data_IF_161069174245
#
_entry.id   IF_161069174245
#
_cell.length_a   1.000
_cell.length_b   1.000
_cell.length_c   1.000
_cell.angle_alpha   90.00
_cell.angle_beta   90.00
_cell.angle_gamma   90.00
#
_symmetry.space_group_name_H-M   'P 1'
#
loop_
_entity.id
_entity.type
_entity.pdbx_description
1 polymer ?
#
# COMPACT_ATOMS: atom_id res chain seq x y z
N UNK A 1 -7.60 19.02 -1.52
CA UNK A 1 -6.55 17.93 -1.43
C UNK A 1 -7.18 16.75 -0.33
N UNK A 2 -7.17 16.12 -0.67
CA UNK A 2 -7.09 14.49 0.37
C UNK A 2 -5.93 14.72 1.19
N UNK A 3 -5.65 14.96 2.66
CA UNK A 3 -4.84 15.29 3.45
C UNK A 3 -4.60 13.63 3.39
N UNK A 4 -3.59 12.52 3.05
CA UNK A 4 -3.21 11.25 3.25
C UNK A 4 -3.50 10.83 4.96
N UNK A 5 -4.07 10.53 5.36
CA UNK A 5 -3.76 10.49 6.94
C UNK A 5 -2.69 9.36 7.32
N UNK A 6 -1.38 10.08 7.96
CA UNK A 6 -0.45 9.15 7.98
C UNK A 6 -0.55 7.91 9.12
N UNK A 7 -0.12 7.16 8.45
CA UNK A 7 -0.88 5.77 9.53
C UNK A 7 -0.55 6.13 11.24
N UNK A 8 -0.77 5.60 12.03
CA UNK A 8 -0.55 5.40 13.30
C UNK A 8 0.50 5.62 14.14
N UNK A 9 1.19 4.41 13.28
CA UNK A 9 2.45 3.84 13.72
C UNK A 9 3.54 5.08 13.26
N UNK A 10 3.53 6.01 12.24
CA UNK A 10 4.26 7.15 12.24
C UNK A 10 3.66 8.33 13.17
N UNK A 11 2.77 8.45 13.76
CA UNK A 11 2.26 9.31 15.08
C UNK A 11 3.02 8.70 16.10
N UNK A 12 3.15 7.67 16.55
CA UNK A 12 4.37 7.19 17.63
C UNK A 12 5.70 7.51 17.26
N UNK A 13 6.06 7.15 15.74
CA UNK A 13 7.58 7.40 15.38
C UNK A 13 7.95 8.60 15.72
N UNK A 14 7.04 9.62 15.75
CA UNK A 14 7.55 10.55 15.25
C UNK A 14 7.70 11.53 16.47
N UNK A 15 7.21 11.54 17.43
CA UNK A 15 7.20 11.32 18.93
C UNK A 15 8.43 11.04 19.20
N UNK A 16 9.37 9.73 18.91
CA UNK A 16 10.40 8.82 19.54
C UNK A 16 11.35 9.58 18.37
N UNK A 17 11.65 9.51 17.45
CA UNK A 17 12.50 9.65 16.67
C UNK A 17 11.91 10.53 15.27
N UNK A 18 11.90 12.08 15.20
CA UNK A 18 11.25 12.73 14.26
C UNK A 18 12.32 13.17 13.14
N UNK A 19 14.04 12.70 13.26
CA UNK A 19 14.93 13.00 12.16
C UNK A 19 14.58 11.61 11.24
N UNK A 20 14.19 10.12 11.90
CA UNK A 20 14.19 9.47 11.26
C UNK A 20 12.85 9.14 10.18
N UNK A 21 11.60 10.15 10.96
CA UNK A 21 10.37 9.99 9.87
C UNK A 21 10.68 10.88 8.86
N UNK A 22 11.00 12.16 9.29
CA UNK A 22 11.34 12.99 7.92
C UNK A 22 12.17 12.13 6.85
N UNK A 23 13.56 11.26 7.11
CA UNK A 23 14.36 10.76 6.13
C UNK A 23 13.56 9.52 5.61
N UNK A 24 12.65 8.50 6.24
CA UNK A 24 11.40 7.80 5.87
C UNK A 24 11.14 8.19 5.12
N UNK A 25 10.04 9.47 5.65
CA UNK A 25 8.97 10.04 4.29
C UNK A 25 9.08 10.58 3.15
N UNK A 26 10.78 10.93 3.26
CA UNK A 26 11.66 11.79 1.76
C UNK A 26 11.76 10.36 0.88
N UNK A 27 12.15 9.59 1.27
CA UNK A 27 12.51 8.19 1.04
C UNK A 27 11.31 7.66 0.04
N UNK A 28 10.26 7.50 1.05
CA UNK A 28 8.79 6.91 0.69
C UNK A 28 8.64 7.57 -0.61
N UNK A 29 7.90 8.66 -0.26
CA UNK A 29 8.06 9.95 -1.58
C UNK A 29 8.19 9.63 -2.73
N UNK A 30 10.20 9.62 -2.48
CA UNK A 30 10.86 9.47 -3.84
C UNK A 30 10.30 8.50 -4.62
N UNK A 31 10.88 6.99 -3.65
CA UNK A 31 10.67 5.89 -4.57
C UNK A 31 8.82 5.83 -5.12
N UNK A 32 7.90 6.20 -4.48
CA UNK A 32 6.16 5.94 -4.76
C UNK A 32 6.04 7.00 -5.79
N UNK A 33 6.51 8.14 -5.95
CA UNK A 33 6.23 9.06 -7.15
C UNK A 33 5.88 8.55 -8.54
N UNK A 34 5.48 9.30 -9.42
CA UNK A 34 5.51 9.30 -10.75
C UNK A 34 7.38 9.05 -11.30
N UNK A 35 7.13 7.90 -12.59
CA UNK A 35 8.53 7.75 -13.24
C UNK A 35 8.06 6.81 -14.11
N UNK A 36 9.15 6.17 -14.52
CA UNK A 36 8.63 5.44 -15.83
C UNK A 36 7.69 4.15 -15.61
N UNK A 37 7.68 3.86 -14.20
CA UNK A 37 6.26 3.43 -13.70
C UNK A 37 5.70 4.06 -12.91
N UNK A 38 4.29 4.35 -13.69
CA UNK A 38 3.51 5.48 -13.10
C UNK A 38 3.08 5.04 -11.50
N UNK A 39 3.19 6.50 -10.49
CA UNK A 39 2.59 5.72 -8.83
C UNK A 39 1.51 4.93 -8.52
N UNK A 40 0.53 5.04 -9.36
CA UNK A 40 -0.36 3.93 -9.36
C UNK A 40 -0.28 2.90 -9.37
N UNK A 41 0.81 2.17 -10.24
CA UNK A 41 1.23 0.91 -10.37
C UNK A 41 2.10 0.22 -8.82
N UNK A 42 3.12 1.23 -8.55
CA UNK A 42 3.83 1.06 -7.29
C UNK A 42 3.46 0.93 -6.20
N UNK A 43 2.12 1.25 -6.10
CA UNK A 43 1.36 1.52 -5.01
C UNK A 43 0.27 -0.10 -5.12
N UNK A 44 0.03 -0.27 -6.20
CA UNK A 44 -0.49 -2.00 -6.30
C UNK A 44 0.75 -2.82 -6.10
N UNK A 45 1.57 -2.69 -6.40
CA UNK A 45 2.79 -3.67 -6.26
C UNK A 45 3.14 -3.73 -4.21
N UNK A 46 2.65 -2.24 -3.86
CA UNK A 46 3.15 -2.27 -2.03
C UNK A 46 1.27 -3.35 -1.80
N UNK A 47 0.69 -3.33 -2.28
CA UNK A 47 -0.59 -3.81 -1.76
C UNK A 47 -0.19 -5.39 -2.09
N UNK A 48 0.58 -5.85 -3.11
CA UNK A 48 0.88 -7.61 -3.16
C UNK A 48 1.81 -8.04 -2.28
N UNK A 49 3.07 -6.83 -2.23
CA UNK A 49 3.51 -6.94 -0.93
C UNK A 49 2.96 -7.30 0.80
N UNK A 50 2.31 -6.32 0.84
CA UNK A 50 1.34 -6.64 1.82
C UNK A 50 0.80 -7.38 2.22
N UNK A 51 0.00 -8.53 1.54
CA UNK A 51 -0.52 -9.14 1.16
C UNK A 51 0.05 -10.78 1.46
N UNK A 52 1.35 -10.90 0.68
CA UNK A 52 2.10 -11.98 0.87
C UNK A 52 2.94 -11.69 2.51
N UNK A 53 2.79 -10.69 3.11
CA UNK A 53 3.02 -10.45 4.51
C UNK A 53 2.55 -10.87 5.34
N UNK A 54 1.16 -11.09 5.00
CA UNK A 54 0.17 -11.40 5.79
C UNK A 54 -0.13 -9.95 6.74
N UNK A 55 -0.17 -8.70 5.72
CA UNK A 55 -0.57 -7.65 6.41
C UNK A 55 -2.32 -6.95 6.09
N UNK A 56 -3.17 -7.71 6.51
CA UNK A 56 -4.63 -7.51 5.90
C UNK A 56 -5.30 -5.78 6.03
N UNK A 57 -4.73 -5.13 7.02
CA UNK A 57 -4.49 -3.34 7.67
C UNK A 57 -4.04 -3.00 6.45
N UNK A 58 -2.95 -3.22 5.96
CA UNK A 58 -2.25 -2.98 4.98
C UNK A 58 -2.60 -3.10 4.21
N UNK A 59 -3.22 -4.13 3.16
CA UNK A 59 -3.99 -4.24 2.29
C UNK A 59 -4.92 -3.15 2.16
N UNK A 60 -5.95 -3.04 3.52
CA UNK A 60 -6.53 -2.71 2.79
C UNK A 60 -6.97 -0.89 2.56
N UNK A 61 -5.74 -0.24 3.51
CA UNK A 61 -5.40 1.08 3.52
C UNK A 61 -4.47 1.33 2.20
N UNK A 62 -3.78 0.59 1.61
CA UNK A 62 -3.19 0.69 0.59
C UNK A 62 -3.80 0.58 -0.50
N UNK A 63 -4.97 -0.20 -0.65
CA UNK A 63 -5.99 -0.34 -1.81
C UNK A 63 -7.10 0.71 -1.44
N UNK A 64 -6.79 1.65 -0.75
CA UNK A 64 -7.70 3.01 -0.70
C UNK A 64 -6.94 3.92 -1.16
N UNK A 65 -5.66 3.99 -1.52
CA UNK A 65 -4.85 4.75 -1.85
C UNK A 65 -4.39 4.81 -2.87
N UNK A 66 -4.44 3.22 -3.97
CA UNK A 66 -4.32 2.88 -4.76
C UNK A 66 -5.46 3.62 -5.48
N UNK A 67 -7.07 3.38 -5.04
CA UNK A 67 -8.20 4.03 -5.58
C UNK A 67 -7.93 5.77 -5.57
N UNK A 68 -7.47 6.75 -4.65
CA UNK A 68 -7.18 7.74 -4.46
C UNK A 68 -6.02 8.22 -5.62
N UNK A 69 -5.22 7.60 -5.66
CA UNK A 69 -4.41 7.62 -7.31
C UNK A 69 -5.12 6.95 -8.95
N UNK A 70 -6.37 6.40 -9.01
CA UNK A 70 -6.80 6.17 -9.99
C UNK A 70 -6.91 5.04 -10.34
N UNK A 71 -6.55 4.16 -9.35
CA UNK A 71 -6.93 2.55 -9.54
C UNK A 71 -8.12 2.49 -9.91
N UNK A 72 -8.63 1.52 -10.72
CA UNK A 72 -9.91 0.41 -10.69
C UNK A 72 -9.57 -0.48 -10.09
N UNK A 73 -10.88 -0.92 -9.25
CA UNK A 73 -11.58 -2.10 -8.63
C UNK A 73 -10.86 -3.21 -9.98
N UNK A 74 -11.25 -3.21 -10.69
CA UNK A 74 -10.80 -4.26 -12.00
C UNK A 74 -8.96 -4.36 -11.95
N UNK A 75 -8.01 -3.05 -11.82
CA UNK A 75 -6.48 -3.16 -11.64
C UNK A 75 -6.26 -3.79 -9.98
N UNK A 76 -7.16 -3.47 -9.26
CA UNK A 76 -6.89 -3.98 -7.86
C UNK A 76 -7.41 -5.24 -7.49
N UNK A 77 -8.45 -6.22 -8.45
CA UNK A 77 -8.88 -7.80 -8.46
C UNK A 77 -7.69 -8.50 -8.93
N UNK A 78 -6.79 -7.36 -10.63
CA UNK A 78 -5.82 -8.41 -11.11
C UNK A 78 -4.65 -8.14 -9.75
N UNK A 79 -4.37 -7.03 -9.05
CA UNK A 79 -3.09 -7.31 -8.33
C UNK A 79 -3.77 -8.46 -7.16
N UNK A 80 -5.14 -9.21 -6.78
CA UNK A 80 -5.32 -10.04 -5.54
C UNK A 80 -4.83 -11.02 -6.50
N UNK A 81 -5.43 -11.19 -7.37
CA UNK A 81 -4.73 -12.40 -8.60
C UNK A 81 -2.79 -12.91 -8.49
N UNK A 82 -2.32 -11.92 -8.65
CA UNK A 82 -1.00 -11.64 -8.78
C UNK A 82 -0.65 -12.04 -7.32
N UNK A 83 -0.80 -11.60 -5.98
CA UNK A 83 -0.72 -11.93 -4.66
C UNK A 83 -1.11 -13.13 -4.73
N UNK A 84 -1.89 -14.05 -5.36
CA UNK A 84 -1.87 -15.34 -4.99
C UNK A 84 -1.38 -16.40 -5.45
N UNK A 85 -0.90 -15.88 -7.17
CA UNK A 85 0.13 -16.45 -8.07
C UNK A 85 1.67 -16.96 -7.66
N UNK A 86 1.69 -16.18 -6.42
CA UNK A 86 3.39 -15.58 -5.44
C UNK A 86 2.99 -16.18 -4.19
N UNK A 87 2.38 -16.21 -3.25
CA UNK A 87 1.74 -16.69 -1.89
C UNK A 87 0.87 -17.36 -1.86
N UNK A 88 0.01 -17.82 -2.95
CA UNK A 88 -0.87 -19.39 -2.77
C UNK A 88 -2.27 -18.40 -2.03
N UNK A 89 -2.99 -19.58 -1.31
CA UNK A 89 -4.59 -19.28 -0.57
C UNK A 89 -3.91 -18.05 0.92
N UNK A 90 -2.81 -18.44 1.75
CA UNK A 90 -2.78 -17.30 2.45
C UNK A 90 -2.80 -16.05 2.26
N UNK A 91 -2.02 -15.91 0.95
CA UNK A 91 -2.01 -14.51 0.71
C UNK A 91 -3.33 -13.79 -0.24
N UNK A 92 -4.13 -14.81 -0.96
CA UNK A 92 -5.55 -14.59 -1.54
C UNK A 92 -6.18 -13.70 -0.36
N UNK A 93 -6.25 -14.87 0.85
CA UNK A 93 -7.24 -14.50 1.62
C UNK A 93 -6.91 -12.80 2.56
N UNK A 94 -5.41 -12.47 2.57
CA UNK A 94 -5.20 -11.72 2.53
C UNK A 94 -5.12 -10.35 1.72
N UNK A 95 -5.01 -10.81 1.18
CA UNK A 95 -5.18 -9.63 -0.47
C UNK A 95 -6.71 -9.13 -0.50
N UNK A 96 -7.97 -10.02 0.02
CA UNK A 96 -8.91 -10.17 0.06
C UNK A 96 -10.08 -9.00 0.58
N UNK A 97 -8.67 -8.43 1.64
CA UNK A 97 -9.10 -7.22 2.57
C UNK A 97 -8.57 -5.61 1.61
N UNK A 98 -8.44 -5.60 0.43
CA UNK A 98 -8.51 -4.15 -0.43
C UNK A 98 -9.67 -3.82 -0.25
N UNK A 99 -10.93 -5.04 -0.36
CA UNK A 99 -12.30 -4.98 -0.70
C UNK A 99 -13.23 -4.70 0.77
N UNK A 100 -12.47 -4.56 1.84
CA UNK A 100 -13.31 -4.62 2.99
C UNK A 100 -13.45 -2.75 3.00
N UNK A 101 -14.75 -2.61 3.49
CA UNK A 101 -15.88 -1.53 3.62
C UNK A 101 -15.01 -0.68 5.28
#
# INVERSE_FOLDING_TARGET
MAQATLPPWIQALQQRDPEFVSSYMAQRERILRDGAIPAKYKILMTMIVDALLSHPDGVANIAGRARAAGASDAEIQEAVEVAYLFGGTPALVTAMNAFRA
#
